data_IF_150648514631
#
_entry.id   IF_150648514631
#
_cell.length_a   1.000
_cell.length_b   1.000
_cell.length_c   1.000
_cell.angle_alpha   90.00
_cell.angle_beta   90.00
_cell.angle_gamma   90.00
#
_symmetry.space_group_name_H-M   'P 1'
#
loop_
_entity.id
_entity.type
_entity.pdbx_description
1 polymer ?
#
# COMPACT_ATOMS: atom_id res chain seq x y z
N UNK A 1 -13.27 15.90 9.84
CA UNK A 1 -13.51 15.32 11.26
C UNK A 1 -14.65 13.85 10.34
N UNK A 2 -15.26 14.19 9.80
CA UNK A 2 -16.69 12.96 9.65
C UNK A 2 -16.17 11.54 8.80
N UNK A 3 -15.23 12.28 7.76
CA UNK A 3 -15.48 10.64 6.85
C UNK A 3 -14.09 9.86 7.50
N UNK A 4 -12.91 10.21 8.32
CA UNK A 4 -12.00 9.59 8.99
C UNK A 4 -12.57 8.59 10.14
N UNK A 5 -13.59 8.81 10.96
CA UNK A 5 -14.10 7.81 11.54
C UNK A 5 -14.92 7.04 11.22
N UNK A 6 -15.68 6.94 10.24
CA UNK A 6 -16.60 5.93 9.54
C UNK A 6 -15.49 4.75 8.66
N UNK A 7 -14.41 5.41 8.31
CA UNK A 7 -13.35 4.41 7.81
C UNK A 7 -12.32 3.73 8.68
N UNK A 8 -12.44 4.03 10.20
CA UNK A 8 -12.49 3.60 11.40
C UNK A 8 -12.85 2.28 11.97
N UNK A 9 -14.17 2.71 12.38
CA UNK A 9 -15.28 1.24 12.29
C UNK A 9 -15.58 0.33 11.68
N UNK A 10 -15.30 0.34 9.95
CA UNK A 10 -15.45 -0.25 9.08
C UNK A 10 -14.67 -1.59 9.19
N UNK A 11 -13.09 -1.06 9.12
CA UNK A 11 -12.28 -2.38 9.32
C UNK A 11 -11.97 -3.52 10.06
N UNK A 12 -12.80 -3.13 11.17
CA UNK A 12 -12.95 -4.39 11.78
C UNK A 12 -13.55 -5.58 11.92
N UNK A 13 -14.89 -5.59 10.98
CA UNK A 13 -15.57 -6.52 10.67
C UNK A 13 -14.72 -6.73 9.11
N UNK A 14 -14.30 -7.98 9.10
CA UNK A 14 -13.82 -8.75 8.09
C UNK A 14 -14.60 -8.93 6.92
N UNK A 15 -15.81 -8.92 7.00
CA UNK A 15 -16.64 -8.75 5.37
C UNK A 15 -16.90 -7.31 4.93
N UNK A 16 -17.02 -6.40 6.09
CA UNK A 16 -17.17 -4.72 5.68
C UNK A 16 -15.60 -4.35 4.81
N UNK A 17 -14.51 -5.24 5.54
CA UNK A 17 -13.26 -4.95 5.28
C UNK A 17 -13.00 -5.50 3.24
N UNK A 18 -13.49 -6.76 3.50
CA UNK A 18 -13.41 -7.13 2.29
C UNK A 18 -13.96 -6.58 1.24
N UNK A 19 -15.38 -6.66 1.56
CA UNK A 19 -16.47 -5.32 0.30
C UNK A 19 -15.74 -3.87 0.10
N UNK A 20 -14.41 -3.39 1.37
CA UNK A 20 -13.72 -1.81 0.83
C UNK A 20 -13.03 -2.17 0.14
N UNK A 21 -12.01 -3.28 0.66
CA UNK A 21 -10.63 -3.78 -0.75
C UNK A 21 -10.71 -3.77 -1.59
N UNK A 22 -12.27 -4.55 -2.32
CA UNK A 22 -12.67 -4.70 -3.37
C UNK A 22 -13.02 -3.72 -4.08
N UNK A 23 -13.31 -2.55 -3.30
CA UNK A 23 -13.97 -1.84 -4.15
C UNK A 23 -13.01 -0.63 -4.49
N UNK A 24 -12.19 -0.25 -3.73
CA UNK A 24 -10.83 0.40 -3.91
C UNK A 24 -10.07 -0.21 -4.59
N UNK A 25 -9.90 -1.54 -4.39
CA UNK A 25 -9.12 -2.22 -6.01
C UNK A 25 -9.64 -2.29 -7.07
N UNK A 26 -10.86 -2.12 -7.34
CA UNK A 26 -11.46 -2.32 -8.60
C UNK A 26 -11.77 -0.72 -8.97
N UNK A 27 -11.29 -0.07 -7.49
CA UNK A 27 -11.68 1.45 -8.14
C UNK A 27 -10.35 1.99 -8.78
N UNK A 28 -8.78 1.08 -8.11
CA UNK A 28 -7.23 1.42 -8.81
C UNK A 28 -7.20 1.07 -10.42
N UNK A 29 -8.27 0.01 -10.68
CA UNK A 29 -7.87 -0.38 -12.09
C UNK A 29 -9.13 0.64 -12.72
N UNK A 30 -9.88 1.35 -12.68
CA UNK A 30 -10.45 2.25 -13.63
C UNK A 30 -9.45 2.65 -14.66
N UNK A 31 -10.16 3.03 -15.93
CA UNK A 31 -9.28 3.87 -16.91
C UNK A 31 -9.47 4.95 -16.35
N UNK A 32 -9.98 5.77 -15.87
CA UNK A 32 -10.24 7.20 -15.24
C UNK A 32 -9.00 7.31 -14.59
N UNK A 33 -8.15 8.17 -14.78
CA UNK A 33 -6.98 8.52 -14.10
C UNK A 33 -7.07 8.92 -12.78
N UNK A 34 -8.34 9.81 -12.33
CA UNK A 34 -8.30 10.44 -11.25
C UNK A 34 -8.90 9.88 -10.38
N UNK A 35 -9.48 8.87 -10.75
CA UNK A 35 -10.25 7.58 -10.16
C UNK A 35 -9.27 7.09 -9.32
N UNK A 36 -8.38 6.63 -10.56
CA UNK A 36 -7.38 5.35 -9.69
C UNK A 36 -6.33 6.03 -8.69
N UNK A 37 -6.06 7.36 -9.39
CA UNK A 37 -4.94 8.25 -8.43
C UNK A 37 -5.71 8.08 -6.89
N UNK A 38 -7.23 8.58 -6.63
CA UNK A 38 -7.77 8.51 -5.61
C UNK A 38 -7.40 7.33 -5.36
N UNK A 39 -8.21 6.12 -5.52
CA UNK A 39 -8.19 4.57 -5.35
C UNK A 39 -7.02 4.41 -4.56
N UNK A 40 -5.87 4.73 -5.26
CA UNK A 40 -4.38 4.21 -5.38
C UNK A 40 -3.79 5.20 -3.64
N UNK A 41 -4.34 6.36 -3.32
CA UNK A 41 -4.21 7.45 -2.41
C UNK A 41 -4.83 6.43 -0.77
N UNK A 42 -6.41 5.84 -1.09
CA UNK A 42 -6.95 5.53 -0.36
C UNK A 42 -6.11 4.05 0.10
N UNK A 43 -5.48 3.52 -0.85
CA UNK A 43 -4.69 2.24 -0.42
C UNK A 43 -3.59 2.27 0.37
N UNK A 44 -2.82 3.48 -0.34
CA UNK A 44 -2.01 4.12 0.73
C UNK A 44 -2.16 4.26 2.11
N UNK A 45 -2.99 4.85 2.48
CA UNK A 45 -3.66 5.39 4.03
C UNK A 45 -4.27 3.88 4.30
N UNK A 46 -4.72 2.98 3.67
CA UNK A 46 -5.30 2.11 4.60
C UNK A 46 -4.01 1.11 5.10
N UNK A 47 -3.02 1.39 3.90
CA UNK A 47 -1.58 0.36 4.59
C UNK A 47 -1.36 0.71 5.89
N UNK A 48 -0.91 2.24 5.90
CA UNK A 48 -0.34 3.20 6.68
C UNK A 48 -1.39 2.67 8.18
N UNK A 49 -2.46 2.76 8.02
CA UNK A 49 -3.10 2.49 9.18
C UNK A 49 -3.53 1.20 9.59
N UNK A 50 -3.95 0.00 8.82
CA UNK A 50 -4.21 -1.51 9.25
C UNK A 50 -3.29 -2.19 8.51
N UNK A 51 -2.08 -2.14 8.37
CA UNK A 51 -0.67 -3.14 7.93
C UNK A 51 -0.79 -4.63 8.43
N UNK A 52 -1.60 -4.71 9.79
CA UNK A 52 -1.40 -6.00 9.95
C UNK A 52 -2.86 -7.16 9.55
N UNK A 53 -3.73 -6.38 8.91
CA UNK A 53 -5.06 -6.84 7.87
C UNK A 53 -4.65 -7.22 6.53
N UNK A 54 -3.39 -6.63 6.15
CA UNK A 54 -3.18 -6.44 4.38
C UNK A 54 -2.47 -8.12 4.30
N UNK A 55 -2.27 -8.69 5.19
CA UNK A 55 -1.89 -9.72 4.29
C UNK A 55 -2.45 -10.28 3.45
N UNK A 56 -3.77 -11.36 3.54
CA UNK A 56 -4.62 -11.44 2.81
C UNK A 56 -5.10 -10.96 1.28
N UNK A 57 -4.36 -9.55 1.47
CA UNK A 57 -4.95 -8.48 0.28
C UNK A 57 -3.78 -8.49 -0.49
N UNK A 58 -2.73 -8.51 0.20
CA UNK A 58 -1.46 -8.56 -0.23
C UNK A 58 -0.32 -9.14 -1.76
N UNK A 59 -0.42 -10.56 -1.41
CA UNK A 59 -0.45 -11.41 -2.53
C UNK A 59 -1.36 -11.33 -3.93
N UNK A 60 -2.78 -11.30 -2.76
CA UNK A 60 -3.97 -11.59 -4.05
C UNK A 60 -4.27 -10.30 -5.10
N UNK A 61 -3.52 -9.30 -4.33
CA UNK A 61 -3.80 -8.00 -5.43
C UNK A 61 -3.02 -7.01 -5.32
N UNK A 62 -2.54 -6.45 -3.77
CA UNK A 62 -2.04 -5.27 -3.91
C UNK A 62 -0.52 -5.05 -4.37
N UNK A 63 0.07 -5.95 -4.68
CA UNK A 63 1.31 -6.41 -5.13
C UNK A 63 1.52 -6.06 -6.53
N UNK A 64 0.46 -6.73 -7.12
CA UNK A 64 0.17 -6.38 -8.75
C UNK A 64 -0.19 -4.91 -9.31
N UNK A 65 -1.45 -4.32 -8.46
CA UNK A 65 -1.78 -3.40 -8.58
C UNK A 65 -1.09 -2.35 -8.45
N UNK A 66 -0.08 -2.31 -7.46
CA UNK A 66 0.82 -1.16 -6.86
C UNK A 66 1.89 -0.91 -7.56
N UNK A 67 2.36 -2.40 -8.17
CA UNK A 67 3.75 -2.54 -9.40
C UNK A 67 3.22 -2.31 -10.34
N UNK A 68 2.05 -2.27 -11.14
CA UNK A 68 1.88 -1.97 -12.24
C UNK A 68 1.03 -0.31 -12.34
N UNK A 69 0.93 0.19 -11.18
CA UNK A 69 0.76 1.77 -11.24
C UNK A 69 2.17 2.27 -11.28
N UNK A 70 3.59 1.71 -10.39
CA UNK A 70 4.64 2.12 -10.54
C UNK A 70 5.38 1.81 -12.35
N UNK A 71 4.91 0.83 -12.99
CA UNK A 71 4.85 0.86 -14.09
C UNK A 71 4.93 2.07 -15.45
N UNK A 72 3.07 2.71 -15.08
CA UNK A 72 2.81 3.76 -15.88
C UNK A 72 3.31 4.58 -16.35
N UNK A 73 3.42 5.21 -17.46
CA UNK A 73 3.96 5.94 -18.09
C UNK A 73 2.95 8.13 -17.55
N UNK A 74 1.96 7.32 -16.57
CA UNK A 74 1.67 8.59 -16.44
C UNK A 74 2.36 8.63 -14.64
N UNK A 75 3.13 9.90 -14.72
CA UNK A 75 4.22 10.05 -13.56
C UNK A 75 2.89 10.69 -12.39
N UNK A 76 1.65 10.92 -12.35
CA UNK A 76 0.54 10.99 -11.02
C UNK A 76 0.40 9.27 -10.68
N UNK A 77 0.11 8.23 -11.12
CA UNK A 77 -0.30 6.96 -11.16
C UNK A 77 1.40 6.43 -10.84
N UNK A 78 2.57 6.82 -11.38
CA UNK A 78 3.38 5.93 -11.36
C UNK A 78 4.04 6.66 -9.56
N UNK A 79 3.72 8.11 -9.33
CA UNK A 79 3.94 8.24 -8.01
C UNK A 79 3.61 7.83 -6.70
N UNK A 80 1.94 7.59 -6.95
CA UNK A 80 1.07 6.73 -6.17
C UNK A 80 1.71 5.07 -5.60
N UNK A 81 2.30 4.82 -7.21
CA UNK A 81 2.45 3.31 -6.94
C UNK A 81 3.99 3.42 -6.14
N UNK A 82 4.82 4.17 -6.15
CA UNK A 82 6.16 4.49 -5.51
C UNK A 82 5.69 4.59 -3.94
N UNK A 83 4.96 5.99 -3.57
CA UNK A 83 4.55 5.98 -2.31
C UNK A 83 3.97 5.57 -1.35
N UNK A 84 3.48 4.33 -2.06
CA UNK A 84 2.73 2.62 -1.63
C UNK A 84 4.27 1.54 -0.91
N UNK A 85 5.09 1.87 -2.24
CA UNK A 85 6.10 0.81 -1.18
C UNK A 85 6.52 1.56 -0.11
N UNK A 86 6.88 3.01 -0.21
CA UNK A 86 7.72 3.73 0.84
C UNK A 86 6.98 3.92 1.99
N UNK A 87 5.33 3.73 2.53
CA UNK A 87 4.58 3.16 3.19
C UNK A 87 5.11 2.19 3.70
N UNK A 88 5.31 1.49 3.19
CA UNK A 88 5.49 -0.43 3.27
C UNK A 88 6.91 -0.12 3.99
N UNK A 89 7.76 0.66 3.78
CA UNK A 89 9.17 0.18 3.62
C UNK A 89 9.07 1.17 5.62
N UNK A 90 8.49 2.67 5.80
CA UNK A 90 8.40 3.26 7.04
C UNK A 90 7.36 2.12 7.54
N UNK A 91 6.51 1.61 7.56
CA UNK A 91 5.76 0.66 8.95
C UNK A 91 6.82 -0.55 8.92
N UNK A 92 7.32 -0.87 8.23
CA UNK A 92 8.08 -2.56 8.45
C UNK A 92 9.55 -1.64 9.15
N UNK A 93 9.88 -0.53 8.96
CA UNK A 93 11.25 -0.12 9.60
C UNK A 93 10.84 0.76 10.83
N UNK A 94 9.60 1.25 11.09
CA UNK A 94 8.96 1.00 12.40
C UNK A 94 8.86 -0.40 13.29
N UNK A 95 8.06 -1.20 13.03
CA UNK A 95 7.98 -2.48 13.66
C UNK A 95 9.23 -3.20 13.62
N UNK A 96 10.28 -3.06 12.76
CA UNK A 96 11.67 -3.47 13.32
C UNK A 96 12.26 -2.53 14.51
N UNK A 97 12.15 -1.18 14.33
CA UNK A 97 12.65 -0.69 15.12
C UNK A 97 11.66 -0.78 17.18
N UNK A 98 10.35 -0.33 16.39
CA UNK A 98 9.61 -0.67 18.03
C UNK A 98 9.91 -1.84 18.48
N UNK A 99 9.96 -3.16 18.03
CA UNK A 99 10.68 -4.37 18.81
C UNK A 99 11.64 -4.49 19.91
N UNK A 100 12.64 -3.39 19.18
CA UNK A 100 14.31 -3.16 20.32
C UNK A 100 13.73 -2.48 21.27
N UNK A 101 12.56 -1.68 21.20
CA UNK A 101 12.83 -0.33 22.30
C UNK A 101 11.75 -0.83 23.59
N UNK A 102 10.43 -1.45 23.39
CA UNK A 102 9.98 -1.53 24.66
C UNK A 102 9.02 -2.96 24.16
N UNK A 103 8.75 -4.08 25.12
CA UNK A 103 7.87 -4.71 25.07
C UNK A 103 6.38 -4.47 25.07
N UNK A 104 5.81 -3.89 23.69
CA UNK A 104 4.39 -3.83 23.81
C UNK A 104 3.41 -4.45 23.53
N UNK A 105 2.44 -5.02 24.93
CA UNK A 105 1.59 -5.89 24.73
C UNK A 105 0.53 -5.23 23.33
N UNK A 106 1.06 -5.75 22.17
CA UNK A 106 0.13 -6.23 21.07
C UNK A 106 1.38 -6.94 20.02
N UNK A 107 1.32 -8.37 19.87
CA UNK A 107 2.11 -8.86 18.35
C UNK A 107 1.63 -7.97 17.49
N UNK A 108 2.18 -7.04 17.07
CA UNK A 108 2.16 -6.74 15.43
C UNK A 108 3.20 -7.07 14.88
N UNK A 109 3.24 -7.83 14.72
CA UNK A 109 4.14 -8.78 13.51
C UNK A 109 4.97 -7.91 12.35
N UNK A 110 6.01 -7.85 11.80
CA UNK A 110 6.38 -7.57 10.58
C UNK A 110 6.51 -8.31 9.84
N UNK A 111 5.30 -8.53 8.90
CA UNK A 111 5.32 -9.46 8.16
C UNK A 111 6.59 -9.47 6.82
N UNK A 112 7.02 -8.19 6.50
CA UNK A 112 7.83 -7.94 5.53
C UNK A 112 7.91 -8.21 3.87
N UNK A 113 6.56 -7.69 3.48
CA UNK A 113 6.29 -7.37 2.25
C UNK A 113 6.87 -6.84 1.35
N UNK A 114 7.48 -5.82 1.83
CA UNK A 114 8.47 -5.15 0.81
C UNK A 114 9.49 -6.11 0.59
N UNK A 115 10.34 -7.54 1.33
CA UNK A 115 11.14 -8.32 0.99
C UNK A 115 10.34 -9.29 0.04
N UNK A 116 9.62 -9.98 -0.05
CA UNK A 116 8.26 -10.32 -0.75
C UNK A 116 8.25 -9.93 -2.35
N UNK A 117 8.53 -8.17 -2.35
CA UNK A 117 8.18 -7.74 -3.49
C UNK A 117 9.72 -7.25 -4.22
N UNK A 118 10.69 -7.69 -3.40
CA UNK A 118 11.79 -6.55 -4.32
C UNK A 118 11.90 -6.85 -5.48
N UNK A 119 11.62 -8.11 -5.80
CA UNK A 119 12.37 -8.40 -7.31
C UNK A 119 11.08 -7.90 -8.80
N UNK A 120 10.41 -7.38 -7.82
CA UNK A 120 9.15 -6.64 -8.88
C UNK A 120 9.93 -5.12 -8.47
N UNK A 121 9.81 -4.33 -7.11
CA UNK A 121 9.67 -2.99 -7.02
C UNK A 121 11.62 -2.43 -7.45
N UNK A 122 12.31 -3.21 -6.83
CA UNK A 122 13.65 -2.60 -7.58
C UNK A 122 13.71 -2.45 -8.67
N UNK A 123 13.72 -3.26 -9.92
CA UNK A 123 14.34 -3.04 -11.42
C UNK A 123 13.03 -1.76 -11.76
N UNK A 124 11.61 -1.92 -11.60
CA UNK A 124 10.57 -0.42 -11.75
C UNK A 124 11.45 1.04 -11.62
N UNK A 125 12.32 0.77 -10.04
CA UNK A 125 12.56 2.18 -9.32
C UNK A 125 14.07 2.24 -10.17
N UNK A 126 14.88 1.74 -10.36
CA UNK A 126 16.04 2.02 -11.55
C UNK A 126 15.77 1.98 -12.71
N UNK A 127 14.91 1.80 -13.39
CA UNK A 127 14.23 2.50 -14.76
C UNK A 127 13.69 3.81 -14.41
N UNK A 128 13.50 4.03 -13.47
CA UNK A 128 12.59 5.32 -13.02
C UNK A 128 13.77 6.10 -13.21
N UNK A 129 14.80 6.06 -12.06
CA UNK A 129 16.02 7.21 -11.60
C UNK A 129 16.55 7.27 -13.11
N UNK A 130 16.86 6.23 -13.33
CA UNK A 130 17.99 6.04 -15.03
C UNK A 130 17.39 7.29 -15.97
N UNK A 131 15.83 7.00 -15.56
CA UNK A 131 14.75 8.53 -16.78
C UNK A 131 14.98 10.02 -16.37
N UNK A 132 15.08 9.61 -14.71
CA UNK A 132 15.15 11.40 -14.00
C UNK A 132 16.48 12.10 -14.33
N UNK A 133 17.87 11.62 -15.11
CA UNK A 133 18.68 12.34 -14.86
C UNK A 133 19.50 12.26 -16.55
N UNK A 134 18.45 11.48 -17.39
CA UNK A 134 18.75 12.29 -19.07
C UNK A 134 17.35 13.57 -19.14
#
# INVERSE_FOLDING_TARGET
>A
MSAFIIIFVCFLCQSERNSIMEGVCGAAQSSDMQVRVAALQCLLKIMSLYYEYMETYMGESLILITVEAMKSDIDEVAIQGIDFWSVVSDQEMDLYLGDYGVRRIRQRSCTFYLNGALQFVVPVLLQRLTKQVS
#
